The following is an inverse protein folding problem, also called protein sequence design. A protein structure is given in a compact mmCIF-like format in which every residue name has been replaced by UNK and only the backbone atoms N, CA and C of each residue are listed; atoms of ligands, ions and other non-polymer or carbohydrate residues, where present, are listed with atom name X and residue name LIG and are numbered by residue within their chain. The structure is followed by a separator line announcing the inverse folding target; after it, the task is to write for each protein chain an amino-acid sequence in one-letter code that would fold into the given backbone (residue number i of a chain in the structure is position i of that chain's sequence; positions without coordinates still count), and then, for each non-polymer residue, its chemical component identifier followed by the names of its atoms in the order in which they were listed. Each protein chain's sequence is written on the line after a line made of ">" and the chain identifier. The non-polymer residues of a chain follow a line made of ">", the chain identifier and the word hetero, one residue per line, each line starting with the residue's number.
data_IF_687031299720
#
_entry.id   IF_687031299720
#
_cell.length_a   1.000
_cell.length_b   1.000
_cell.length_c   1.000
_cell.angle_alpha   90.00
_cell.angle_beta   90.00
_cell.angle_gamma   90.00
#
_symmetry.space_group_name_H-M   'P 1'
#
loop_
_entity.id
_entity.type
_entity.pdbx_description
1 polymer ?
#
# COMPACT_ATOMS: atom_id res chain seq x y z
N UNK A 1 -28.27 50.30 -19.45
CA UNK A 1 -27.83 48.92 -19.50
C UNK A 1 -26.79 48.40 -18.37
N UNK A 2 -27.50 48.29 -17.59
CA UNK A 2 -26.48 48.10 -15.84
C UNK A 2 -26.45 46.79 -15.20
N UNK A 3 -27.58 45.94 -15.63
CA UNK A 3 -28.62 45.14 -14.70
C UNK A 3 -27.97 43.50 -14.57
N UNK A 4 -26.86 43.45 -15.49
CA UNK A 4 -26.13 42.11 -15.05
C UNK A 4 -24.90 41.50 -14.44
N UNK A 5 -24.34 42.80 -13.73
CA UNK A 5 -23.68 42.34 -13.04
C UNK A 5 -24.05 42.05 -11.01
N UNK A 6 -25.02 42.56 -11.01
CA UNK A 6 -25.57 42.37 -9.57
C UNK A 6 -26.26 40.38 -9.31
N UNK A 7 -26.51 39.92 -10.63
CA UNK A 7 -26.82 38.34 -10.57
C UNK A 7 -25.88 37.51 -10.95
N UNK A 8 -24.77 37.51 -11.24
CA UNK A 8 -23.39 37.05 -11.59
C UNK A 8 -22.52 36.73 -9.84
N UNK A 9 -22.85 38.12 -9.07
CA UNK A 9 -21.95 37.96 -7.95
C UNK A 9 -23.30 37.00 -7.00
N UNK A 10 -24.31 37.08 -6.75
CA UNK A 10 -25.26 36.19 -6.27
C UNK A 10 -24.86 34.86 -6.51
N UNK A 11 -24.78 34.22 -7.92
CA UNK A 11 -24.39 33.39 -8.17
C UNK A 11 -23.42 32.49 -7.50
N UNK A 12 -22.31 33.75 -7.80
CA UNK A 12 -20.85 33.42 -7.02
C UNK A 12 -21.40 33.31 -6.00
N UNK A 13 -21.78 33.94 -5.35
CA UNK A 13 -21.64 33.73 -3.77
C UNK A 13 -22.63 32.51 -3.10
N UNK A 14 -23.47 32.07 -4.12
CA UNK A 14 -24.03 30.46 -3.95
C UNK A 14 -23.88 29.61 -3.90
N UNK A 15 -22.94 29.50 -5.71
CA UNK A 15 -21.93 28.61 -5.86
C UNK A 15 -21.19 28.34 -5.00
N UNK A 16 -20.14 29.10 -4.02
CA UNK A 16 -18.91 29.04 -3.21
C UNK A 16 -19.89 28.80 -1.52
N UNK A 17 -20.48 29.25 -1.84
CA UNK A 17 -21.62 28.14 0.22
C UNK A 17 -21.79 26.99 -0.40
N UNK A 18 -22.15 26.32 -1.84
CA UNK A 18 -22.86 25.14 -1.86
C UNK A 18 -21.02 24.57 -1.91
N UNK A 19 -20.02 25.01 -2.46
CA UNK A 19 -18.62 24.30 -2.58
C UNK A 19 -18.44 24.14 -1.10
N UNK A 20 -18.73 24.94 -0.15
CA UNK A 20 -17.83 24.77 1.39
C UNK A 20 -18.34 23.32 1.91
N UNK A 21 -19.59 23.22 1.83
CA UNK A 21 -20.26 21.80 2.48
C UNK A 21 -20.07 20.83 1.20
N UNK A 22 -20.35 20.51 0.35
CA UNK A 22 -19.82 19.49 -0.81
C UNK A 22 -18.37 19.34 -0.40
N UNK A 23 -17.55 20.41 0.07
CA UNK A 23 -15.74 20.13 0.11
C UNK A 23 -15.76 19.32 1.54
N UNK A 24 -16.25 19.91 2.32
CA UNK A 24 -16.69 19.06 3.99
C UNK A 24 -16.40 17.61 3.53
N UNK A 25 -17.64 17.50 2.84
CA UNK A 25 -18.36 15.95 2.78
C UNK A 25 -17.32 15.52 1.98
N UNK A 26 -16.53 15.54 1.00
CA UNK A 26 -15.52 14.64 0.11
C UNK A 26 -14.30 14.61 1.09
N UNK A 27 -13.92 15.92 1.98
CA UNK A 27 -12.38 15.71 2.83
C UNK A 27 -12.96 14.35 4.27
N UNK A 28 -14.16 14.53 4.58
CA UNK A 28 -14.92 13.81 5.09
C UNK A 28 -15.00 12.04 4.84
N UNK A 29 -15.14 11.63 3.77
CA UNK A 29 -15.18 10.35 2.75
C UNK A 29 -13.82 10.16 2.49
N UNK A 30 -13.03 11.12 1.96
CA UNK A 30 -11.57 10.64 2.08
C UNK A 30 -10.48 10.45 2.69
N UNK A 31 -10.81 10.97 4.01
CA UNK A 31 -9.81 11.07 5.40
C UNK A 31 -9.86 9.60 5.61
N UNK A 32 -10.71 8.62 5.68
CA UNK A 32 -10.83 7.24 6.23
C UNK A 32 -9.76 6.54 5.16
N UNK A 33 -10.21 6.93 3.76
CA UNK A 33 -9.78 6.02 2.75
C UNK A 33 -7.62 6.34 3.59
N UNK A 34 -7.89 7.76 3.01
CA UNK A 34 -5.98 8.04 3.41
C UNK A 34 -5.14 7.80 4.50
N UNK A 35 -6.13 7.51 5.79
CA UNK A 35 -5.51 6.81 6.94
C UNK A 35 -4.91 5.82 6.69
N UNK A 36 -6.10 4.82 6.13
CA UNK A 36 -5.53 3.99 6.18
C UNK A 36 -4.42 3.36 5.25
N UNK A 37 -4.67 4.27 3.95
CA UNK A 37 -3.47 3.94 2.74
C UNK A 37 -2.05 4.15 3.38
N UNK A 38 -2.60 5.22 3.41
CA UNK A 38 -0.93 6.15 4.02
C UNK A 38 -0.05 5.15 5.37
N UNK A 39 -1.12 4.82 6.39
CA UNK A 39 -0.63 3.49 7.22
C UNK A 39 -0.36 2.60 6.39
N UNK A 40 -0.94 1.79 5.70
CA UNK A 40 -0.51 0.72 5.45
C UNK A 40 1.31 0.81 4.25
N UNK A 41 0.98 1.61 3.48
CA UNK A 41 2.13 2.66 2.71
C UNK A 41 3.14 2.11 3.40
N UNK A 42 2.90 2.92 5.10
CA UNK A 42 3.91 3.16 6.13
C UNK A 42 5.07 1.90 6.40
N UNK A 43 4.23 0.75 6.83
CA UNK A 43 3.90 -0.92 6.95
C UNK A 43 4.75 -1.12 5.99
N UNK A 44 4.52 -1.45 4.85
CA UNK A 44 4.99 -1.64 3.43
C UNK A 44 6.28 -1.20 3.40
N UNK A 45 6.58 -0.14 3.21
CA UNK A 45 7.78 0.24 3.30
C UNK A 45 8.99 0.48 4.52
N UNK A 46 8.54 0.09 5.89
CA UNK A 46 9.24 -0.65 7.00
C UNK A 46 9.48 -2.05 6.94
N UNK A 47 8.46 -2.82 6.30
CA UNK A 47 9.29 -4.22 6.13
C UNK A 47 10.29 -4.11 5.07
N UNK A 48 9.91 -3.41 3.63
CA UNK A 48 11.11 -3.42 2.84
C UNK A 48 12.32 -2.73 2.92
N UNK A 49 12.31 -2.23 4.35
CA UNK A 49 13.76 -1.13 4.72
C UNK A 49 14.22 -2.30 5.41
N UNK A 50 13.17 -2.90 6.44
CA UNK A 50 14.11 -4.03 6.99
C UNK A 50 14.76 -5.10 6.29
N UNK A 51 14.13 -5.68 5.62
CA UNK A 51 14.46 -6.43 4.17
C UNK A 51 15.85 -6.26 3.60
N UNK A 52 15.86 -4.76 3.20
CA UNK A 52 17.15 -4.18 2.66
C UNK A 52 18.00 -4.04 4.09
N UNK A 53 17.66 -3.52 4.80
CA UNK A 53 18.92 -3.84 5.95
C UNK A 53 19.72 -5.40 6.08
N UNK A 54 19.12 -6.03 6.25
CA UNK A 54 18.89 -7.40 6.41
C UNK A 54 20.04 -8.03 5.28
N UNK A 55 19.67 -7.26 4.17
CA UNK A 55 20.69 -7.66 2.78
C UNK A 55 22.37 -7.18 2.82
N UNK A 56 21.18 -5.84 3.58
CA UNK A 56 23.37 -5.09 3.06
C UNK A 56 24.17 -5.46 4.30
N UNK A 57 23.65 -6.04 5.56
CA UNK A 57 24.37 -6.57 6.78
C UNK A 57 24.73 -8.14 6.61
N UNK A 58 23.81 -9.01 5.50
CA UNK A 58 24.28 -10.37 5.46
C UNK A 58 25.58 -10.83 5.16
N UNK A 59 26.46 -9.67 5.10
CA UNK A 59 27.65 -9.59 4.64
C UNK A 59 28.50 -10.53 3.00
N UNK A 60 30.08 -10.40 2.82
CA UNK A 60 30.02 -10.07 1.76
C UNK A 60 30.68 -11.59 2.05
N UNK A 61 30.18 -12.82 2.96
CA UNK A 61 29.72 -14.54 2.53
C UNK A 61 28.98 -14.58 2.12
N UNK A 62 27.95 -14.12 1.48
CA UNK A 62 26.93 -14.11 0.82
C UNK A 62 27.04 -13.64 -1.10
N UNK A 63 26.84 -14.04 -2.14
CA UNK A 63 26.87 -13.24 -3.45
C UNK A 63 26.06 -12.20 -3.32
N UNK A 64 26.74 -11.03 -3.30
CA UNK A 64 25.89 -9.80 -3.40
C UNK A 64 24.62 -9.25 -4.13
N UNK A 65 24.42 -10.22 -5.32
CA UNK A 65 23.60 -10.10 -6.67
C UNK A 65 22.45 -11.16 -5.70
N UNK A 66 22.20 -12.00 -4.71
CA UNK A 66 20.82 -12.74 -4.06
C UNK A 66 20.72 -12.25 -3.06
N UNK A 67 19.27 -11.88 -3.11
CA UNK A 67 18.97 -11.51 -1.60
C UNK A 67 18.01 -12.05 -1.00
N UNK A 68 19.33 -12.43 -0.16
CA UNK A 68 19.75 -13.03 0.75
C UNK A 68 18.22 -13.20 1.79
N UNK A 69 17.68 -12.12 2.37
CA UNK A 69 16.03 -11.70 2.68
C UNK A 69 15.22 -13.06 2.58
N UNK A 70 14.91 -12.77 0.81
CA UNK A 70 14.13 -14.06 0.23
C UNK A 70 14.77 -15.35 0.44
N UNK A 71 15.70 -15.46 0.89
CA UNK A 71 16.23 -17.39 0.99
C UNK A 71 15.88 -17.05 2.58
N UNK A 72 15.59 -16.21 3.29
CA UNK A 72 15.08 -16.41 4.76
C UNK A 72 16.66 -16.40 5.62
N UNK A 73 18.04 -15.79 5.15
CA UNK A 73 18.64 -16.16 5.81
C UNK A 73 19.80 -17.49 5.80
N UNK A 74 18.79 -18.18 5.04
CA UNK A 74 19.94 -19.69 4.65
C UNK A 74 20.18 -19.98 3.26
N UNK A 75 21.91 -19.27 3.24
CA UNK A 75 22.62 -19.93 2.02
C UNK A 75 23.30 -21.39 2.28
N UNK A 76 22.46 -22.07 1.88
CA UNK A 76 23.23 -23.44 1.73
C UNK A 76 23.20 -23.83 0.68
N UNK A 77 24.19 -24.56 -0.05
CA UNK A 77 24.35 -25.51 -1.11
C UNK A 77 24.54 -26.78 -0.49
N UNK A 78 22.68 -27.20 -0.71
CA UNK A 78 22.99 -29.24 -0.57
C UNK A 78 23.40 -29.60 0.16
N UNK A 79 23.81 -29.02 2.18
CA UNK A 79 24.28 -30.37 2.80
C UNK A 79 23.49 -30.61 4.06
N UNK A 80 22.21 -30.12 4.20
CA UNK A 80 21.91 -29.68 5.68
C UNK A 80 20.25 -30.67 4.81
N UNK A 81 20.03 -30.75 3.90
CA UNK A 81 18.66 -31.70 3.13
C UNK A 81 17.38 -31.26 3.28
N UNK A 82 17.75 -29.60 3.45
CA UNK A 82 16.05 -28.66 3.45
C UNK A 82 16.88 -27.34 2.64
N UNK A 83 16.38 -27.57 1.31
CA UNK A 83 16.26 -26.57 0.59
C UNK A 83 15.22 -25.60 0.58
N UNK A 84 15.35 -24.05 1.02
CA UNK A 84 14.77 -22.81 1.04
C UNK A 84 14.20 -22.52 -0.90
N UNK A 85 13.11 -22.12 -1.14
CA UNK A 85 13.12 -21.47 -2.64
C UNK A 85 13.16 -20.27 -2.02
N UNK A 86 13.17 -19.68 -3.07
CA UNK A 86 13.67 -17.98 -3.16
C UNK A 86 11.93 -17.59 -3.10
N UNK A 87 11.29 -16.66 -1.97
CA UNK A 87 10.14 -16.26 -1.40
C UNK A 87 9.67 -15.71 -2.00
N UNK A 88 10.44 -14.50 -2.51
CA UNK A 88 10.13 -13.34 -3.12
C UNK A 88 9.30 -12.31 -2.49
N UNK A 89 9.38 -12.05 -0.54
CA UNK A 89 8.80 -11.64 0.14
C UNK A 89 8.96 -10.05 -0.15
N UNK A 90 10.21 -9.60 -0.76
CA UNK A 90 10.86 -8.59 -0.87
C UNK A 90 9.82 -7.63 -2.01
N UNK A 91 9.53 -8.61 -3.07
CA UNK A 91 9.13 -8.32 -3.89
C UNK A 91 7.36 -7.92 -3.62
N UNK A 92 7.00 -8.54 -2.91
CA UNK A 92 5.93 -8.29 -2.38
C UNK A 92 5.57 -7.17 -1.68
N UNK A 93 6.73 -6.78 -0.76
CA UNK A 93 6.61 -5.83 -0.01
C UNK A 93 7.09 -4.79 -1.21
N UNK A 94 7.77 -4.61 -1.57
CA UNK A 94 7.65 -3.31 -2.73
C UNK A 94 6.48 -3.00 -3.66
N UNK A 95 5.58 -4.40 -3.94
CA UNK A 95 4.54 -4.25 -4.99
C UNK A 95 3.43 -3.29 -3.93
N UNK A 96 3.38 -4.12 -2.63
CA UNK A 96 2.14 -3.46 -1.55
C UNK A 96 2.96 -1.86 -1.62
N UNK A 97 3.83 -1.63 -1.04
CA UNK A 97 4.14 -0.47 -0.81
C UNK A 97 3.83 0.55 -1.96
N UNK A 98 4.36 0.34 -3.09
CA UNK A 98 3.88 0.90 -4.59
C UNK A 98 2.69 1.03 -4.72
N UNK A 99 1.60 0.01 -4.47
CA UNK A 99 0.05 0.70 -4.52
C UNK A 99 -0.61 1.10 -3.52
N UNK A 100 0.05 1.70 -1.91
CA UNK A 100 -0.56 2.03 -1.36
C UNK A 100 -0.06 3.48 -1.19
N UNK A 101 0.86 3.74 -2.29
CA UNK A 101 1.38 4.89 -2.62
C UNK A 101 0.83 5.39 -3.28
N UNK A 102 0.22 4.56 -4.46
CA UNK A 102 -0.65 5.09 -5.41
C UNK A 102 -1.97 5.37 -5.16
N UNK A 103 -2.60 4.24 -4.33
CA UNK A 103 -4.10 4.83 -3.00
C UNK A 103 -3.63 6.00 -2.75
N UNK A 104 -2.70 6.70 -1.94
CA UNK A 104 -3.01 7.70 -1.38
C UNK A 104 -2.54 8.56 -1.70
N UNK A 105 -1.75 8.49 -3.31
CA UNK A 105 -1.42 10.03 -3.89
C UNK A 105 -2.78 10.11 -4.74
N UNK A 106 -3.82 9.16 -5.14
CA UNK A 106 -4.85 9.44 -5.92
C UNK A 106 -5.87 9.73 -5.05
N UNK A 107 -6.12 9.46 -3.82
CA UNK A 107 -6.93 9.67 -2.79
C UNK A 107 -6.51 11.35 -2.16
N UNK A 108 -5.33 11.92 -2.41
CA UNK A 108 -5.00 13.03 -1.89
C UNK A 108 -5.71 14.04 -3.18
N UNK A 109 -5.33 13.51 -4.64
CA UNK A 109 -5.99 14.50 -5.66
C UNK A 109 -7.39 14.47 -6.03
N UNK A 110 -8.17 13.60 -5.27
CA UNK A 110 -9.76 12.84 -5.11
C UNK A 110 -9.89 14.44 -4.17
N UNK A 111 -9.19 13.90 -3.31
CA UNK A 111 -9.52 15.27 -2.19
C UNK A 111 -9.55 16.63 -2.75
N UNK A 112 -8.18 16.73 -3.04
CA UNK A 112 -7.91 18.03 -4.06
C UNK A 112 -8.62 18.73 -5.12
N UNK A 113 -9.47 17.66 -5.20
CA UNK A 113 -10.58 17.79 -6.69
C UNK A 113 -11.29 18.96 -6.19
N UNK A 114 -11.57 19.83 -5.35
CA UNK A 114 -12.71 20.89 -4.86
C UNK A 114 -11.80 21.97 -5.35
N UNK A 115 -10.47 22.02 -4.93
CA UNK A 115 -9.76 23.26 -5.51
C UNK A 115 -9.34 23.24 -7.49
N UNK A 116 -9.51 22.00 -7.64
CA UNK A 116 -8.71 22.06 -9.11
C UNK A 116 -9.25 20.62 -10.05
N UNK A 117 -11.00 21.28 -10.79
CA UNK A 117 -11.32 19.58 -11.40
C UNK A 117 -10.50 19.22 -11.83
N UNK A 118 -9.42 19.24 -13.00
CA UNK A 118 -8.64 18.48 -13.70
C UNK A 118 -8.19 17.08 -12.62
N UNK A 119 -8.05 17.43 -11.21
CA UNK A 119 -7.41 16.45 -10.09
C UNK A 119 -8.95 15.52 -10.14
N UNK A 120 -10.05 15.59 -9.93
CA UNK A 120 -10.99 14.74 -10.23
C UNK A 120 -10.59 13.85 -11.68
N UNK A 121 -10.57 13.64 -12.29
CA UNK A 121 -10.26 12.97 -13.65
C UNK A 121 -9.24 12.14 -12.92
N UNK A 122 -8.53 12.33 -12.76
CA UNK A 122 -6.83 11.48 -12.44
C UNK A 122 -6.91 11.03 -11.26
N UNK A 123 -8.08 11.47 -10.23
CA UNK A 123 -7.66 10.82 -9.21
C UNK A 123 -8.52 9.68 -9.27
N UNK A 124 -9.79 9.79 -9.99
CA UNK A 124 -10.94 8.68 -10.72
C UNK A 124 -10.49 7.80 -11.43
N UNK A 125 -9.79 7.89 -12.69
CA UNK A 125 -8.82 6.93 -12.93
C UNK A 125 -7.87 6.50 -12.75
N UNK A 126 -6.57 7.01 -11.94
CA UNK A 126 -5.84 6.32 -11.14
C UNK A 126 -6.44 5.41 -9.78
N UNK A 127 -7.55 6.17 -8.68
CA UNK A 127 -8.45 4.91 -8.37
C UNK A 127 -8.68 3.50 -8.77
N UNK A 128 -8.85 3.85 -10.48
CA UNK A 128 -9.70 2.61 -10.76
C UNK A 128 -8.59 1.53 -11.04
N UNK A 129 -7.91 2.33 -11.67
CA UNK A 129 -6.55 1.54 -11.96
C UNK A 129 -5.76 0.91 -10.62
N UNK A 130 -5.41 1.63 -9.74
CA UNK A 130 -5.30 1.40 -8.50
C UNK A 130 -5.73 0.04 -7.99
N UNK A 131 -7.28 -0.25 -7.87
CA UNK A 131 -8.33 -1.27 -6.78
C UNK A 131 -7.47 -2.72 -8.01
N UNK A 132 -7.33 -2.36 -9.31
CA UNK A 132 -7.12 -3.59 -10.01
C UNK A 132 -5.28 -4.03 -9.67
N UNK A 133 -4.85 -3.11 -9.27
CA UNK A 133 -3.26 -3.71 -8.83
C UNK A 133 -3.55 -3.74 -7.57
N UNK A 134 -4.35 -3.77 -6.27
CA UNK A 134 -4.90 -3.59 -5.23
C UNK A 134 -5.18 -5.42 -5.56
N UNK A 135 -6.09 -5.82 -6.10
CA UNK A 135 -6.42 -7.37 -6.00
C UNK A 135 -5.47 -7.98 -6.64
N UNK A 136 -3.99 -7.43 -7.46
CA UNK A 136 -2.89 -8.01 -7.99
C UNK A 136 -2.21 -8.73 -6.85
N UNK A 137 -2.17 -7.39 -5.66
CA UNK A 137 -1.31 -7.38 -4.98
C UNK A 137 -1.51 -8.68 -3.67
N UNK A 138 -2.58 -8.42 -3.64
CA UNK A 138 -3.92 -9.69 -2.30
C UNK A 138 -3.34 -10.74 -2.84
N UNK A 139 -3.49 -11.47 -4.17
CA UNK A 139 -3.15 -12.26 -4.67
C UNK A 139 -1.89 -12.72 -4.89
N UNK A 140 -0.97 -12.12 -5.12
CA UNK A 140 0.56 -12.24 -5.16
C UNK A 140 0.95 -12.25 -3.75
N UNK A 141 0.03 -11.67 -2.19
CA UNK A 141 0.98 -11.82 -1.20
C UNK A 141 0.21 -13.30 -0.38
N UNK A 142 -1.15 -13.74 -1.16
CA UNK A 142 -1.34 -14.78 -0.37
C UNK A 142 -0.96 -16.25 -0.74
N UNK A 143 -0.21 -16.05 -2.24
CA UNK A 143 0.44 -16.83 -2.88
C UNK A 143 2.15 -17.30 -2.34
N UNK A 144 2.39 -16.21 -1.71
CA UNK A 144 3.68 -16.19 -1.52
C UNK A 144 4.02 -16.46 -0.36
N UNK A 145 3.50 -15.60 0.79
CA UNK A 145 3.52 -15.89 2.07
C UNK A 145 2.55 -17.41 2.48
N UNK A 146 1.62 -18.02 1.77
CA UNK A 146 1.45 -19.59 2.00
C UNK A 146 1.93 -20.48 1.85
N UNK A 147 2.87 -20.36 0.53
CA UNK A 147 3.65 -21.10 -0.35
C UNK A 147 4.62 -22.11 0.56
N UNK A 148 5.17 -23.16 0.48
CA UNK A 148 5.95 -24.23 1.21
C UNK A 148 7.23 -23.23 1.70
N UNK A 149 7.42 -22.68 1.07
CA UNK A 149 8.74 -21.83 1.35
C UNK A 149 8.63 -20.38 2.43
N UNK A 150 7.78 -19.77 1.85
CA UNK A 150 7.35 -18.68 3.07
C UNK A 150 6.77 -19.26 4.23
N UNK A 151 5.87 -20.41 4.04
CA UNK A 151 5.19 -21.09 5.55
C UNK A 151 6.65 -21.63 6.50
N UNK A 152 7.65 -22.19 5.94
CA UNK A 152 9.17 -22.44 6.26
C UNK A 152 9.87 -21.67 6.92
N UNK A 153 9.94 -20.48 6.06
CA UNK A 153 10.59 -18.66 6.53
C UNK A 153 10.19 -17.92 7.65
N UNK A 154 8.55 -18.18 7.77
CA UNK A 154 8.07 -17.58 8.66
C UNK A 154 7.94 -18.55 9.91
N UNK A 155 8.81 -19.97 9.73
CA UNK A 155 9.32 -20.10 11.08
C UNK A 155 10.57 -20.44 11.57
N UNK A 156 11.31 -19.48 11.34
CA UNK A 156 12.99 -19.08 11.34
C UNK A 156 12.99 -17.83 12.61
N UNK A 157 13.27 -18.24 13.87
CA UNK A 157 13.67 -17.86 14.56
C UNK A 157 14.84 -17.02 14.61
N UNK A 158 15.11 -16.45 13.12
CA UNK A 158 16.66 -16.09 12.78
C UNK A 158 16.76 -14.32 13.18
N UNK A 159 17.27 -13.50 13.93
CA UNK A 159 17.03 -12.30 13.71
C UNK A 159 17.90 -11.10 12.35
N UNK A 160 17.00 -10.37 12.12
CA UNK A 160 17.21 -9.31 10.68
C UNK A 160 17.83 -8.34 11.42
N UNK A 161 17.16 -7.56 12.44
CA UNK A 161 17.68 -6.48 12.69
C UNK A 161 18.20 -6.38 14.29
N UNK A 162 18.96 -5.12 14.87
CA UNK A 162 19.72 -5.18 16.01
C UNK A 162 18.41 -4.88 16.74
N UNK A 163 17.14 -4.78 16.63
CA UNK A 163 16.14 -5.09 17.28
C UNK A 163 15.50 -6.30 17.84
N UNK A 164 16.15 -7.19 17.07
CA UNK A 164 16.34 -8.89 17.77
C UNK A 164 14.33 -9.21 16.85
N UNK A 165 14.19 -8.64 15.94
CA UNK A 165 13.28 -8.78 14.86
C UNK A 165 13.37 -10.15 14.29
N UNK A 166 12.80 -11.00 13.89
CA UNK A 166 13.02 -12.47 13.49
C UNK A 166 12.15 -12.20 12.37
N UNK A 167 12.29 -13.43 11.58
CA UNK A 167 11.56 -14.15 10.22
C UNK A 167 10.11 -14.32 10.69
N UNK A 168 9.83 -14.64 12.16
CA UNK A 168 8.38 -15.01 12.77
C UNK A 168 7.94 -14.32 12.42
N UNK A 169 8.44 -12.42 13.71
CA UNK A 169 7.95 -11.52 13.60
C UNK A 169 7.33 -11.30 12.35
N UNK A 170 8.15 -10.94 11.12
CA UNK A 170 7.46 -10.47 9.56
C UNK A 170 6.75 -11.39 9.15
N UNK A 171 6.92 -12.73 9.24
CA UNK A 171 5.95 -13.55 8.38
C UNK A 171 4.18 -13.68 9.48
N UNK A 172 4.36 -12.80 10.43
CA UNK A 172 3.11 -12.46 11.66
C UNK A 172 2.74 -11.10 10.74
N UNK A 173 3.70 -10.61 10.67
CA UNK A 173 3.05 -8.94 10.20
C UNK A 173 2.25 -8.67 9.05
N UNK A 174 3.28 -9.53 8.26
CA UNK A 174 2.59 -10.06 6.69
C UNK A 174 1.54 -10.48 6.24
N UNK A 175 1.06 -12.00 7.27
CA UNK A 175 -0.30 -12.05 7.65
C UNK A 175 -1.24 -11.50 8.29
N UNK A 176 -1.00 -10.66 9.05
CA UNK A 176 -1.38 -9.03 9.51
C UNK A 176 -2.20 -8.77 8.92
N UNK A 177 -1.22 -7.62 7.81
CA UNK A 177 -1.67 -7.62 6.86
C UNK A 177 -2.25 -7.81 5.81
N UNK A 178 -1.99 -8.75 5.15
CA UNK A 178 -2.64 -9.93 3.78
C UNK A 178 -4.36 -9.68 4.64
N UNK A 179 -4.66 -10.30 5.88
CA UNK A 179 -5.51 -10.07 6.55
C UNK A 179 -6.45 -8.40 6.42
N UNK A 180 -5.85 -7.49 6.69
CA UNK A 180 -6.17 -6.08 6.61
C UNK A 180 -5.97 -5.74 4.98
N UNK A 181 -5.68 -6.27 4.13
CA UNK A 181 -5.99 -6.16 2.93
C UNK A 181 -6.99 -6.48 2.13
N UNK A 182 -7.81 -8.18 2.66
CA UNK A 182 -8.65 -8.64 1.81
C UNK A 182 -9.53 -7.93 2.87
N UNK A 183 -9.57 -7.18 4.21
CA UNK A 183 -11.01 -6.56 4.42
C UNK A 183 -11.42 -4.87 4.05
N UNK A 184 -9.73 -4.42 3.60
CA UNK A 184 -10.03 -3.25 2.87
C UNK A 184 -10.32 -2.77 1.68
N UNK A 185 -10.01 -4.05 0.11
CA UNK A 185 -10.66 -4.42 -0.49
C UNK A 185 -11.67 -3.86 -0.92
N UNK A 186 -12.81 -4.56 0.08
CA UNK A 186 -14.09 -4.46 0.24
C UNK A 186 -14.54 -2.58 0.51
N UNK A 187 -13.75 -2.42 1.68
CA UNK A 187 -13.99 -0.79 2.03
C UNK A 187 -13.69 0.08 0.87
N UNK A 188 -12.73 -0.04 0.42
CA UNK A 188 -12.42 0.61 -0.93
C UNK A 188 -13.33 0.94 -1.83
N UNK A 189 -13.59 -0.35 -2.33
CA UNK A 189 -14.67 -0.54 -2.93
C UNK A 189 -16.17 0.03 -3.03
N UNK A 190 -16.17 0.00 -1.56
CA UNK A 190 -18.09 0.35 -1.54
C UNK A 190 -17.63 2.33 -1.43
N UNK A 191 -16.04 2.84 -0.69
CA UNK A 191 -16.10 4.16 -0.57
C UNK A 191 -16.34 5.03 -1.81
N UNK A 192 -15.02 4.13 -2.69
CA UNK A 192 -15.38 5.19 -4.03
C UNK A 192 -16.28 4.66 -4.97
N UNK A 193 -17.04 3.47 -4.85
CA UNK A 193 -18.47 3.57 -5.61
C UNK A 193 -19.49 4.98 -4.91
N UNK A 194 -19.21 5.31 -3.95
CA UNK A 194 -19.94 6.18 -3.44
C UNK A 194 -19.91 7.60 -3.47
N UNK A 195 -18.45 7.63 -4.15
CA UNK A 195 -17.51 9.37 -4.49
C UNK A 195 -18.04 9.21 -6.13
N UNK A 196 -18.05 7.93 -6.54
CA UNK A 196 -18.56 8.54 -8.13
C UNK A 196 -20.10 8.53 -8.71
N UNK A 197 -21.21 8.26 -7.64
CA UNK A 197 -22.23 9.01 -7.94
C UNK A 197 -22.76 10.21 -7.62
#
# INVERSE_FOLDING_TARGET
>A
MQAGGKSAECVGKLLMASSGKIFISYLMMAAIPFIISSTMMGLYWGLFSDAAYYNDNAGASMNKDTNTFDWCGIVTPSMSGITFGDTKWTVVFTLNAITYTLLTVFTIALALSAFAWPLAFCGCAGACCSQMLHLATIIVTGVFRYSKDGKKCAEQAIPINENKLTFVDVGDRMQGLFIAQCVLFCFYGCCLGFLLQ
#
